data_IF_937468761783
#
_entry.id   IF_937468761783
#
_cell.length_a   1.000
_cell.length_b   1.000
_cell.length_c   1.000
_cell.angle_alpha   90.00
_cell.angle_beta   90.00
_cell.angle_gamma   90.00
#
_symmetry.space_group_name_H-M   'P 1'
#
loop_
_entity.id
_entity.type
_entity.pdbx_description
1 polymer ?
#
# COMPACT_ATOMS: atom_id res chain seq x y z
N UNK A 1 -4.20 -37.61 5.45
CA UNK A 1 -4.13 -39.07 5.56
C UNK A 1 -3.43 -39.88 6.30
N UNK A 2 -1.82 -39.41 6.58
CA UNK A 2 -1.13 -40.14 7.67
C UNK A 2 -1.70 -39.85 9.45
N UNK A 3 -1.60 -39.07 9.52
CA UNK A 3 -2.02 -38.53 10.85
C UNK A 3 -3.58 -39.02 10.82
N UNK A 4 -4.53 -39.47 10.16
CA UNK A 4 -6.21 -40.24 9.94
C UNK A 4 -5.67 -41.65 9.97
N UNK A 5 -4.70 -42.26 9.79
CA UNK A 5 -4.63 -43.65 9.76
C UNK A 5 -3.80 -44.25 10.97
N UNK A 6 -2.70 -43.30 11.90
CA UNK A 6 -1.99 -43.79 12.40
C UNK A 6 -1.88 -42.77 14.12
N UNK A 7 -2.84 -42.16 13.98
CA UNK A 7 -3.44 -41.45 15.38
C UNK A 7 -2.82 -40.32 16.05
N UNK A 8 -3.09 -39.87 17.26
CA UNK A 8 -2.92 -39.11 17.63
C UNK A 8 -1.34 -38.81 18.16
N UNK A 9 -0.71 -40.05 18.23
CA UNK A 9 0.71 -40.22 18.47
C UNK A 9 1.78 -40.40 17.44
N UNK A 10 1.03 -39.85 16.19
CA UNK A 10 1.98 -39.96 15.05
C UNK A 10 2.84 -38.89 14.79
N UNK A 11 4.43 -39.32 14.99
CA UNK A 11 5.77 -38.20 14.30
C UNK A 11 5.52 -38.22 13.65
N UNK A 12 5.48 -37.14 12.52
CA UNK A 12 5.58 -36.93 11.33
C UNK A 12 7.37 -36.95 10.86
N UNK A 13 7.75 -36.26 11.61
CA UNK A 13 9.38 -35.90 11.54
C UNK A 13 9.85 -37.41 11.42
N UNK A 14 9.86 -37.77 12.32
CA UNK A 14 10.30 -39.45 12.29
C UNK A 14 9.76 -40.66 11.26
N UNK A 15 8.68 -40.22 10.83
CA UNK A 15 8.39 -41.15 9.61
C UNK A 15 8.62 -40.46 8.80
N UNK A 16 8.67 -39.62 7.94
CA UNK A 16 9.69 -39.17 6.92
C UNK A 16 11.12 -38.73 6.96
N UNK A 17 11.43 -39.72 8.13
CA UNK A 17 13.38 -40.02 8.47
C UNK A 17 13.13 -41.11 7.87
N UNK A 18 12.20 -42.33 8.32
CA UNK A 18 12.59 -43.57 9.41
C UNK A 18 11.48 -44.28 7.59
N UNK A 19 10.48 -44.03 7.33
CA UNK A 19 9.73 -44.57 6.14
C UNK A 19 10.85 -44.48 4.81
N UNK A 20 10.99 -46.11 4.53
CA UNK A 20 12.17 -46.38 3.36
C UNK A 20 11.30 -45.42 2.15
N UNK A 21 9.97 -45.59 2.27
CA UNK A 21 9.19 -44.79 0.57
C UNK A 21 9.30 -43.78 0.56
N UNK A 22 8.97 -42.84 2.26
CA UNK A 22 8.96 -41.22 1.86
C UNK A 22 10.67 -40.84 2.06
N UNK A 23 11.63 -41.80 2.32
CA UNK A 23 12.80 -41.29 1.93
C UNK A 23 13.17 -41.22 0.98
N UNK A 24 13.17 -42.62 -0.27
CA UNK A 24 13.02 -42.49 -1.89
C UNK A 24 12.79 -41.43 -2.07
N UNK A 25 11.13 -40.90 -2.85
CA UNK A 25 10.69 -39.71 -2.36
C UNK A 25 11.05 -38.32 -2.21
N UNK A 26 11.49 -38.38 -1.19
CA UNK A 26 12.45 -37.22 -0.66
C UNK A 26 13.61 -37.02 -1.59
N UNK A 27 13.97 -38.35 -1.87
CA UNK A 27 15.79 -38.04 -2.36
C UNK A 27 15.55 -37.75 -4.19
N UNK A 28 14.31 -38.12 -4.40
CA UNK A 28 13.99 -37.80 -5.84
C UNK A 28 13.45 -36.92 -6.23
N UNK A 29 12.35 -36.23 -5.04
CA UNK A 29 12.24 -34.97 -5.19
C UNK A 29 13.19 -34.04 -5.24
N UNK A 30 14.44 -34.19 -3.96
CA UNK A 30 15.52 -33.41 -4.08
C UNK A 30 15.93 -33.34 -5.49
N UNK A 31 16.35 -34.36 -6.16
CA UNK A 31 17.30 -34.83 -7.46
C UNK A 31 16.50 -33.91 -8.63
N UNK A 32 14.91 -33.77 -8.54
CA UNK A 32 14.12 -32.72 -9.69
C UNK A 32 14.51 -31.71 -9.05
N UNK A 33 14.29 -30.76 -7.97
CA UNK A 33 14.89 -29.80 -7.45
C UNK A 33 15.99 -29.34 -7.64
N UNK A 34 17.28 -30.40 -7.82
CA UNK A 34 18.39 -29.84 -8.17
C UNK A 34 19.39 -29.93 -9.65
N UNK A 35 17.99 -30.56 -10.61
CA UNK A 35 18.05 -30.76 -11.90
C UNK A 35 17.42 -29.31 -12.45
N UNK A 36 16.25 -28.82 -11.79
CA UNK A 36 15.86 -27.96 -12.35
C UNK A 36 16.75 -26.45 -12.36
N UNK A 37 17.50 -26.57 -10.50
CA UNK A 37 17.96 -25.31 -10.04
C UNK A 37 19.11 -25.37 -11.09
N UNK A 38 19.77 -25.78 -11.52
CA UNK A 38 21.32 -26.21 -12.24
C UNK A 38 20.49 -25.77 -13.87
N UNK A 39 19.41 -26.43 -14.13
CA UNK A 39 19.08 -25.53 -15.26
C UNK A 39 18.43 -24.04 -15.66
N UNK A 40 18.31 -24.08 -14.16
CA UNK A 40 17.73 -22.49 -14.03
C UNK A 40 19.09 -21.61 -14.14
N UNK A 41 19.79 -21.94 -13.72
CA UNK A 41 21.26 -21.04 -13.26
C UNK A 41 21.97 -20.93 -14.61
N UNK A 42 21.61 -22.01 -15.19
CA UNK A 42 22.38 -22.50 -16.83
C UNK A 42 21.38 -21.46 -17.97
N UNK A 43 20.08 -20.94 -17.54
CA UNK A 43 19.72 -20.76 -18.24
C UNK A 43 19.29 -21.56 -19.42
N UNK A 44 19.42 -22.95 -19.47
CA UNK A 44 19.01 -23.56 -20.37
C UNK A 44 17.81 -23.74 -19.93
N UNK A 45 17.09 -23.50 -21.23
CA UNK A 45 15.17 -23.38 -21.29
C UNK A 45 14.80 -25.24 -21.66
N UNK A 46 15.65 -25.58 -22.46
CA UNK A 46 15.95 -26.84 -23.74
C UNK A 46 15.39 -28.03 -22.06
N UNK A 47 16.56 -28.11 -20.92
CA UNK A 47 16.17 -28.72 -20.03
C UNK A 47 15.36 -28.70 -19.54
N UNK A 48 14.70 -27.55 -18.98
CA UNK A 48 13.27 -27.24 -18.37
C UNK A 48 12.63 -27.98 -19.04
N UNK A 49 12.32 -27.91 -19.72
CA UNK A 49 11.43 -28.38 -21.11
C UNK A 49 11.22 -30.42 -20.87
N UNK A 50 12.64 -30.50 -21.14
CA UNK A 50 12.35 -32.22 -21.06
C UNK A 50 12.25 -32.37 -19.52
N UNK A 51 12.82 -31.73 -18.51
CA UNK A 51 12.40 -32.06 -17.05
C UNK A 51 10.98 -31.87 -17.26
N UNK A 52 10.05 -31.18 -17.52
CA UNK A 52 8.59 -31.15 -17.61
C UNK A 52 7.78 -32.30 -18.12
N UNK A 53 8.10 -32.49 -19.37
CA UNK A 53 8.21 -33.89 -20.44
C UNK A 53 8.33 -35.23 -19.87
N UNK A 54 9.55 -35.89 -19.22
CA UNK A 54 9.46 -36.37 -19.10
C UNK A 54 8.97 -36.78 -16.82
N UNK A 55 8.75 -35.88 -16.52
CA UNK A 55 8.17 -35.82 -15.29
C UNK A 55 6.43 -36.12 -15.12
N UNK A 56 6.21 -36.07 -17.02
CA UNK A 56 4.75 -36.40 -17.21
C UNK A 56 3.84 -35.07 -16.84
N UNK A 57 4.47 -33.82 -16.47
CA UNK A 57 3.19 -32.81 -15.62
C UNK A 57 2.20 -32.71 -15.95
N UNK A 58 1.46 -32.49 -15.74
CA UNK A 58 0.05 -31.83 -16.68
C UNK A 58 -0.36 -30.61 -15.95
N UNK A 59 -0.81 -29.59 -16.79
CA UNK A 59 -1.54 -28.63 -16.65
C UNK A 59 -2.36 -29.11 -15.35
N UNK A 60 -2.71 -27.82 -14.28
CA UNK A 60 -3.71 -28.34 -13.15
C UNK A 60 -4.59 -28.20 -13.44
N UNK A 61 -5.14 -26.89 -14.52
CA UNK A 61 -6.50 -26.55 -14.65
C UNK A 61 -6.91 -27.53 -15.72
N UNK A 62 -6.21 -27.74 -17.23
CA UNK A 62 -6.78 -28.26 -18.21
C UNK A 62 -6.31 -29.68 -18.09
N UNK A 63 -5.40 -30.14 -17.39
CA UNK A 63 -4.78 -31.40 -17.42
C UNK A 63 -3.94 -32.01 -18.51
N UNK A 64 -4.15 -30.82 -19.47
CA UNK A 64 -3.06 -30.97 -20.66
C UNK A 64 -1.85 -31.63 -20.09
N UNK A 65 -1.24 -32.12 -20.86
CA UNK A 65 0.57 -32.57 -21.06
C UNK A 65 1.49 -31.79 -22.31
N UNK A 66 0.48 -31.16 -22.94
CA UNK A 66 0.73 -30.61 -24.19
C UNK A 66 1.21 -28.80 -23.91
N UNK A 67 2.75 -29.25 -23.45
CA UNK A 67 3.29 -27.36 -23.30
C UNK A 67 4.13 -27.18 -24.29
N UNK A 68 3.90 -25.72 -24.56
CA UNK A 68 4.66 -24.89 -25.57
C UNK A 68 6.26 -25.11 -24.68
N UNK A 69 6.60 -24.70 -25.71
CA UNK A 69 8.62 -24.12 -25.28
C UNK A 69 8.95 -23.21 -24.12
N UNK A 70 9.76 -23.35 -23.33
CA UNK A 70 9.93 -23.04 -21.93
C UNK A 70 10.27 -21.78 -22.38
N UNK A 71 9.76 -20.67 -21.99
CA UNK A 71 10.46 -19.32 -22.56
C UNK A 71 11.03 -18.09 -21.33
N UNK A 72 11.83 -17.57 -21.21
CA UNK A 72 12.14 -16.81 -20.48
C UNK A 72 11.14 -15.66 -20.41
N UNK A 73 10.47 -15.74 -19.34
CA UNK A 73 9.53 -14.47 -18.69
C UNK A 73 10.37 -12.96 -18.44
N UNK A 74 10.17 -12.15 -19.16
CA UNK A 74 10.65 -10.65 -19.28
C UNK A 74 9.73 -9.65 -17.65
N UNK A 75 9.62 -9.30 -16.56
CA UNK A 75 9.18 -8.92 -15.75
C UNK A 75 9.03 -7.24 -16.31
N UNK A 76 10.01 -6.69 -16.87
CA UNK A 76 10.12 -5.25 -17.43
C UNK A 76 9.32 -5.41 -18.96
N UNK A 77 8.42 -4.01 -18.57
CA UNK A 77 7.77 -3.74 -20.06
C UNK A 77 8.90 -3.14 -21.13
N UNK A 78 9.43 -3.37 -22.24
CA UNK A 78 10.03 -2.76 -23.39
C UNK A 78 8.83 -1.83 -24.32
N UNK A 79 9.34 -0.65 -24.78
CA UNK A 79 8.97 -0.31 -26.04
C UNK A 79 9.81 -0.02 -27.08
N UNK A 80 9.46 0.11 -28.88
CA UNK A 80 11.28 0.76 -29.07
C UNK A 80 10.87 2.12 -29.55
N UNK A 81 11.85 2.60 -29.57
CA UNK A 81 12.48 3.85 -30.30
C UNK A 81 12.82 3.84 -31.61
N UNK A 82 12.29 4.58 -32.25
CA UNK A 82 12.46 4.85 -33.42
C UNK A 82 11.96 4.30 -34.72
N UNK A 83 11.58 4.14 -35.92
CA UNK A 83 11.10 3.66 -37.16
C UNK A 83 11.33 2.49 -37.32
N UNK A 84 13.06 1.80 -36.62
CA UNK A 84 13.27 0.55 -37.04
C UNK A 84 13.54 -0.35 -35.99
N UNK A 85 12.81 -1.62 -36.42
CA UNK A 85 12.97 -2.32 -35.19
C UNK A 85 14.09 -3.32 -34.85
N UNK A 86 14.81 -3.07 -33.97
CA UNK A 86 16.21 -3.78 -33.63
C UNK A 86 16.19 -3.22 -31.71
N UNK A 87 17.58 -4.01 -31.42
CA UNK A 87 18.12 -4.09 -30.29
C UNK A 87 18.57 -2.60 -29.63
N UNK A 88 19.13 -2.33 -30.85
CA UNK A 88 19.50 -0.55 -30.41
C UNK A 88 18.67 0.35 -29.90
N UNK A 89 17.35 0.27 -30.34
CA UNK A 89 16.07 1.22 -29.95
C UNK A 89 15.31 0.45 -28.66
N UNK A 90 15.36 -0.58 -28.41
CA UNK A 90 14.90 -1.12 -26.99
C UNK A 90 14.98 -0.26 -26.59
N UNK A 91 13.83 0.08 -25.72
CA UNK A 91 13.62 0.75 -24.37
C UNK A 91 12.93 -0.29 -22.91
N UNK A 92 13.38 0.30 -21.81
CA UNK A 92 12.26 -0.48 -20.86
C UNK A 92 11.86 0.48 -19.84
N UNK A 93 10.30 0.29 -19.97
CA UNK A 93 9.94 1.08 -18.65
C UNK A 93 10.29 0.79 -17.27
N UNK A 94 10.35 1.43 -16.58
CA UNK A 94 10.95 1.38 -14.93
C UNK A 94 9.83 0.40 -14.14
N UNK A 95 10.71 -0.86 -13.50
CA UNK A 95 9.52 -1.66 -12.53
C UNK A 95 8.96 -0.81 -11.17
N UNK A 96 10.16 -0.14 -10.44
CA UNK A 96 10.20 0.54 -9.47
C UNK A 96 10.78 2.00 -9.51
N UNK A 97 10.41 2.65 -8.25
CA UNK A 97 10.66 4.62 -8.46
C UNK A 97 12.66 4.63 -7.75
N UNK A 98 12.96 3.50 -6.91
CA UNK A 98 14.00 3.52 -6.57
C UNK A 98 15.08 3.97 -7.38
N UNK A 99 15.46 3.58 -8.03
CA UNK A 99 16.23 3.67 -9.52
C UNK A 99 16.28 5.35 -9.37
N UNK A 100 15.67 5.97 -9.82
CA UNK A 100 15.45 7.19 -10.12
C UNK A 100 16.30 8.09 -8.52
N UNK A 101 15.99 7.56 -7.93
CA UNK A 101 16.55 8.46 -6.47
C UNK A 101 17.57 8.38 -6.09
N UNK A 102 18.62 7.25 -6.19
CA UNK A 102 20.05 6.61 -6.38
C UNK A 102 21.00 7.73 -7.20
N UNK A 103 20.29 7.71 -8.68
CA UNK A 103 20.89 8.57 -9.61
C UNK A 103 20.67 9.99 -9.22
N UNK A 104 19.98 10.19 -8.24
CA UNK A 104 19.51 11.51 -7.95
C UNK A 104 20.31 12.10 -6.70
N UNK A 105 20.74 10.81 -6.24
CA UNK A 105 21.70 11.07 -4.77
C UNK A 105 22.15 12.30 -4.24
N UNK A 106 22.93 11.99 -5.46
CA UNK A 106 24.21 13.52 -4.98
C UNK A 106 24.00 15.05 -5.59
N UNK A 107 23.44 15.01 -6.79
CA UNK A 107 22.48 16.34 -6.40
C UNK A 107 21.81 16.82 -5.59
N UNK A 108 21.12 15.79 -4.99
CA UNK A 108 19.57 16.03 -4.06
C UNK A 108 20.76 16.57 -2.77
N UNK A 109 21.36 15.73 -2.42
CA UNK A 109 22.44 15.83 -1.08
C UNK A 109 22.74 17.33 -1.03
N UNK A 110 24.20 17.40 -2.32
CA UNK A 110 24.76 18.69 -2.51
C UNK A 110 23.71 20.32 -2.32
N UNK A 111 22.80 20.16 -3.47
CA UNK A 111 21.76 21.14 -3.50
C UNK A 111 21.18 21.65 -2.22
N UNK A 112 20.80 20.47 -1.71
CA UNK A 112 19.84 20.77 -0.33
C UNK A 112 20.56 20.96 1.13
N UNK A 113 21.92 20.36 0.73
CA UNK A 113 23.00 20.73 2.01
C UNK A 113 23.06 19.43 2.81
N UNK A 114 22.29 18.17 2.42
CA UNK A 114 21.81 17.42 3.63
C UNK A 114 22.94 16.26 4.38
N UNK A 115 23.00 16.82 5.26
CA UNK A 115 23.57 15.64 6.19
C UNK A 115 23.20 13.72 5.80
N UNK A 116 23.85 12.94 6.51
CA UNK A 116 23.68 11.67 6.92
C UNK A 116 22.62 11.39 8.44
N UNK A 117 22.13 10.90 8.53
CA UNK A 117 21.13 10.72 8.09
C UNK A 117 19.81 11.33 7.22
N UNK A 118 19.61 10.98 5.63
CA UNK A 118 18.51 11.69 5.56
C UNK A 118 17.53 10.75 4.41
N UNK A 119 16.96 11.08 3.68
CA UNK A 119 15.59 10.51 2.99
C UNK A 119 15.63 11.16 1.49
N UNK A 120 14.90 10.44 1.01
CA UNK A 120 14.43 10.72 -0.56
C UNK A 120 13.61 9.98 -0.93
N UNK A 121 12.50 11.06 -1.04
CA UNK A 121 10.99 10.89 -1.25
C UNK A 121 10.41 10.55 -2.96
N UNK A 122 9.86 9.77 -3.38
CA UNK A 122 9.11 10.05 -5.03
C UNK A 122 7.70 9.26 -4.84
N UNK A 123 7.19 9.37 -5.21
CA UNK A 123 5.50 9.17 -5.66
C UNK A 123 5.59 8.76 -7.52
N UNK A 124 5.57 8.11 -8.21
CA UNK A 124 5.21 7.74 -9.26
C UNK A 124 4.63 6.88 -10.05
N UNK A 125 4.60 6.90 -11.28
CA UNK A 125 4.46 5.31 -12.37
C UNK A 125 5.60 4.25 -12.08
N UNK A 126 4.83 2.89 -11.96
CA UNK A 126 6.31 1.70 -12.48
C UNK A 126 5.52 1.13 -12.93
N UNK A 127 6.33 0.05 -13.40
CA UNK A 127 5.39 -0.95 -14.72
C UNK A 127 5.89 -2.11 -14.51
N UNK A 128 5.16 -3.28 -14.41
CA UNK A 128 5.49 -4.96 -14.37
C UNK A 128 4.84 -5.42 -15.73
N UNK A 129 5.03 -6.38 -16.42
CA UNK A 129 4.80 -7.03 -17.19
C UNK A 129 4.50 -8.18 -16.66
N UNK A 130 3.11 -7.87 -15.59
CA UNK A 130 2.80 -9.12 -15.02
C UNK A 130 1.87 -10.38 -15.68
N UNK A 131 2.05 -11.35 -15.57
CA UNK A 131 1.65 -12.40 -16.52
C UNK A 131 0.26 -12.59 -16.55
N UNK A 132 -0.99 -11.98 -15.15
CA UNK A 132 -2.43 -12.06 -14.91
C UNK A 132 -2.64 -10.85 -13.80
N UNK A 133 -3.01 -9.79 -14.23
CA UNK A 133 -3.47 -8.83 -13.72
C UNK A 133 -4.66 -9.26 -12.42
N UNK A 134 -4.89 -9.42 -11.83
CA UNK A 134 -5.81 -9.81 -10.59
C UNK A 134 -6.18 -8.90 -9.40
N UNK A 135 -6.97 -9.28 -8.61
CA UNK A 135 -7.56 -8.72 -7.56
C UNK A 135 -8.01 -7.12 -7.37
N UNK A 136 -8.49 -6.87 -8.46
CA UNK A 136 -8.69 -5.55 -9.08
C UNK A 136 -7.68 -4.63 -9.34
N UNK A 137 -6.97 -3.71 -8.40
CA UNK A 137 -6.00 -2.77 -8.38
C UNK A 137 -5.07 -3.14 -7.28
N UNK A 138 -5.15 -4.56 -6.95
CA UNK A 138 -3.98 -4.91 -6.11
C UNK A 138 -2.91 -5.73 -6.83
N UNK A 139 -2.99 -6.17 -8.00
CA UNK A 139 -2.10 -6.18 -8.97
C UNK A 139 -2.39 -5.87 -10.19
N UNK A 140 -1.80 -5.09 -11.15
CA UNK A 140 -1.69 -4.04 -11.98
C UNK A 140 -0.24 -4.36 -13.02
N UNK A 141 -0.44 -3.81 -13.84
CA UNK A 141 0.70 -3.84 -14.83
C UNK A 141 1.10 -2.64 -15.06
N UNK A 142 0.98 -1.59 -14.53
CA UNK A 142 1.26 -0.20 -14.58
C UNK A 142 0.18 0.33 -13.02
N UNK A 143 0.77 0.50 -12.44
CA UNK A 143 0.60 1.45 -10.91
C UNK A 143 1.25 2.64 -10.34
N UNK A 144 0.76 3.30 -9.87
CA UNK A 144 1.51 4.00 -8.48
C UNK A 144 2.26 3.56 -7.76
N UNK A 145 3.39 4.11 -7.15
CA UNK A 145 4.50 3.68 -6.36
C UNK A 145 5.25 4.56 -5.44
N UNK A 146 4.89 4.94 -4.06
CA UNK A 146 5.43 5.29 -2.92
C UNK A 146 6.64 4.74 -2.24
N UNK A 147 7.90 5.71 -2.39
CA UNK A 147 9.07 4.81 -1.86
C UNK A 147 10.24 6.29 -1.24
N UNK A 148 10.55 5.86 -0.53
CA UNK A 148 11.57 6.37 0.53
C UNK A 148 12.96 5.39 0.39
N UNK A 149 14.01 6.16 0.39
CA UNK A 149 15.30 5.58 0.03
C UNK A 149 16.07 6.54 1.13
N UNK A 150 16.25 6.04 2.18
CA UNK A 150 17.27 6.74 3.76
C UNK A 150 18.38 6.13 3.63
N UNK A 151 18.99 7.61 3.11
CA UNK A 151 20.84 6.84 3.11
C UNK A 151 21.04 7.16 4.69
N UNK A 152 22.40 6.03 5.40
CA UNK A 152 22.38 5.96 6.56
C UNK A 152 24.10 5.75 6.62
N UNK A 153 25.02 6.08 7.54
CA UNK A 153 26.02 5.79 7.42
C UNK A 153 26.19 4.10 7.68
N UNK A 154 27.43 3.09 6.81
CA UNK A 154 27.42 2.39 6.78
C UNK A 154 27.22 1.26 8.37
N UNK A 155 27.05 0.43 9.06
CA UNK A 155 26.87 -0.19 10.35
C UNK A 155 25.58 0.36 11.19
N UNK A 156 24.50 1.15 10.64
CA UNK A 156 23.73 1.77 11.33
C UNK A 156 22.42 1.25 10.59
N UNK A 157 22.32 0.86 9.41
CA UNK A 157 21.46 0.53 8.69
C UNK A 157 20.66 -0.69 9.68
N UNK A 158 20.96 -1.77 10.37
CA UNK A 158 19.49 -2.02 11.18
C UNK A 158 19.25 -1.18 12.41
N UNK A 159 19.77 -0.47 12.68
CA UNK A 159 19.07 0.14 13.81
C UNK A 159 17.87 1.09 12.69
N UNK A 160 18.18 1.80 11.66
CA UNK A 160 17.29 3.04 10.91
C UNK A 160 16.10 1.80 10.13
N UNK A 161 16.67 0.06 10.09
CA UNK A 161 15.59 -0.21 9.44
C UNK A 161 14.60 -0.58 10.29
N UNK A 162 14.85 -1.04 11.78
CA UNK A 162 14.04 -1.21 12.94
C UNK A 162 13.67 -0.01 13.05
N UNK A 163 13.88 1.37 13.26
CA UNK A 163 13.04 2.90 13.29
C UNK A 163 12.24 2.26 12.34
N UNK A 164 12.46 2.35 10.64
CA UNK A 164 11.33 2.48 9.74
C UNK A 164 9.85 1.61 9.77
N UNK A 165 10.83 0.11 10.04
CA UNK A 165 9.74 -0.43 10.31
C UNK A 165 8.82 -0.37 11.51
N UNK A 166 8.67 -0.04 12.62
CA UNK A 166 7.77 0.40 13.58
C UNK A 166 6.68 1.47 13.43
N UNK A 167 7.81 3.05 13.00
CA UNK A 167 7.42 4.45 12.32
C UNK A 167 6.32 3.86 11.37
N UNK A 168 6.63 2.84 10.63
CA UNK A 168 5.38 2.67 9.18
C UNK A 168 4.43 2.39 9.74
N UNK A 169 4.65 0.96 10.75
CA UNK A 169 3.24 0.14 10.88
C UNK A 169 2.70 1.30 12.21
N UNK A 170 3.30 2.35 13.13
CA UNK A 170 2.58 3.20 13.31
C UNK A 170 1.91 4.11 12.88
N UNK A 171 1.60 4.36 11.41
CA UNK A 171 1.37 5.24 10.35
C UNK A 171 0.67 4.69 10.02
N UNK A 172 -0.25 3.23 9.56
CA UNK A 172 -0.97 2.61 9.20
C UNK A 172 -1.67 2.35 10.61
N UNK A 173 -1.86 2.36 11.74
CA UNK A 173 -2.22 2.30 12.87
C UNK A 173 -3.49 3.84 13.16
N UNK A 174 -2.14 4.93 12.37
CA UNK A 174 -2.68 6.36 13.24
C UNK A 174 -3.70 7.05 11.99
N UNK A 175 -3.87 6.33 10.83
CA UNK A 175 -4.63 6.82 9.85
C UNK A 175 -5.79 5.86 9.72
N UNK A 176 -6.04 5.05 10.82
CA UNK A 176 -7.59 3.99 11.63
C UNK A 176 -7.01 3.18 10.68
N UNK A 177 -5.93 1.78 10.71
CA UNK A 177 -6.09 0.72 10.50
C UNK A 177 -5.93 -0.05 11.42
N UNK A 178 -6.79 -1.05 11.79
CA UNK A 178 -7.26 -1.86 13.14
C UNK A 178 -5.63 -2.59 13.17
N UNK A 179 -5.56 -2.94 14.36
CA UNK A 179 -4.19 -3.76 14.57
C UNK A 179 -3.98 -5.03 14.38
N UNK A 180 -5.76 -5.79 14.40
CA UNK A 180 -5.82 -6.82 14.36
C UNK A 180 -5.40 -7.37 12.35
N UNK A 181 -5.60 -6.27 11.97
CA UNK A 181 -6.03 -6.62 10.24
C UNK A 181 -4.20 -5.85 9.50
N UNK A 182 -3.39 -6.11 10.73
CA UNK A 182 -1.55 -5.95 10.37
C UNK A 182 -0.71 -6.65 10.67
N UNK A 183 0.01 -6.93 9.79
CA UNK A 183 0.84 -8.16 10.92
C UNK A 183 2.36 -7.72 9.87
N UNK A 184 3.63 -8.13 10.53
CA UNK A 184 4.83 -7.76 9.89
C UNK A 184 4.77 -9.52 9.10
N UNK A 185 5.25 -9.33 7.97
CA UNK A 185 5.86 -11.26 7.27
C UNK A 185 7.51 -10.91 7.30
N UNK A 186 8.22 -11.80 7.86
CA UNK A 186 9.55 -11.44 7.39
C UNK A 186 10.00 -12.20 6.69
N UNK A 187 11.08 -11.75 5.48
CA UNK A 187 11.44 -12.44 4.34
C UNK A 187 12.39 -13.90 4.97
N UNK A 188 12.37 -15.14 4.53
CA UNK A 188 13.34 -15.76 5.08
C UNK A 188 14.44 -16.00 3.58
N UNK A 189 13.78 -16.14 2.62
CA UNK A 189 14.92 -15.92 1.66
C UNK A 189 15.25 -14.62 1.16
N UNK A 190 15.93 -13.70 1.35
CA UNK A 190 15.83 -12.22 1.20
C UNK A 190 16.78 -12.26 -0.20
N UNK A 191 16.88 -11.02 -1.06
CA UNK A 191 17.41 -10.16 -2.24
C UNK A 191 18.40 -10.20 -1.64
N UNK A 192 18.81 -10.01 -3.09
CA UNK A 192 20.64 -10.34 -2.95
C UNK A 192 21.56 -8.65 -3.19
N UNK A 193 20.45 -7.99 -2.64
CA UNK A 193 20.88 -6.38 -2.20
C UNK A 193 20.51 -6.30 -0.97
N UNK A 194 19.92 -7.36 -0.41
CA UNK A 194 18.89 -6.58 0.81
C UNK A 194 19.72 -7.71 2.56
N UNK A 195 20.11 -7.15 3.19
CA UNK A 195 20.71 -8.09 4.36
C UNK A 195 19.58 -8.17 5.71
N UNK A 196 18.50 -7.21 5.28
CA UNK A 196 16.95 -7.69 6.36
C UNK A 196 15.83 -6.94 4.82
N UNK A 197 14.85 -7.76 5.28
CA UNK A 197 13.54 -7.38 4.21
C UNK A 197 12.41 -7.92 5.45
N UNK A 198 11.21 -6.98 5.33
CA UNK A 198 9.89 -7.63 6.15
C UNK A 198 8.79 -6.76 5.61
N UNK A 199 7.99 -7.16 5.27
CA UNK A 199 6.79 -6.57 4.82
C UNK A 199 5.63 -6.53 5.81
N UNK A 200 5.12 -5.34 5.86
CA UNK A 200 3.71 -5.02 6.34
C UNK A 200 2.34 -5.77 5.53
N UNK A 201 1.95 -6.55 5.98
CA UNK A 201 0.63 -7.25 5.36
C UNK A 201 -0.52 -6.74 6.25
N UNK A 202 -1.73 -6.41 5.35
CA UNK A 202 -2.91 -6.06 5.60
C UNK A 202 -3.77 -7.13 5.33
N UNK A 203 -5.07 -7.69 5.83
CA UNK A 203 -6.20 -8.25 5.63
C UNK A 203 -6.66 -7.65 4.84
N UNK A 204 -6.70 -8.24 3.50
CA UNK A 204 -7.68 -7.56 2.33
C UNK A 204 -8.96 -8.55 2.22
N UNK A 205 -9.78 -8.23 1.64
CA UNK A 205 -11.15 -9.55 1.76
C UNK A 205 -11.13 -10.76 1.28
N UNK A 206 -9.37 -10.80 0.01
CA UNK A 206 -8.69 -12.03 -0.22
C UNK A 206 -7.81 -12.83 0.48
N UNK A 207 -7.81 -12.22 2.05
CA UNK A 207 -6.51 -12.70 2.84
C UNK A 207 -5.64 -11.61 3.38
N UNK A 208 -4.39 -12.19 4.00
CA UNK A 208 -3.26 -11.12 4.26
C UNK A 208 -2.37 -10.84 3.41
N UNK A 209 -1.97 -9.90 2.87
CA UNK A 209 -0.93 -9.92 1.85
C UNK A 209 -0.08 -8.61 1.64
N UNK A 210 0.65 -8.43 1.34
CA UNK A 210 2.05 -7.45 0.98
C UNK A 210 1.00 -5.94 1.13
N UNK A 211 1.16 -5.10 2.17
CA UNK A 211 0.43 -3.69 1.72
C UNK A 211 1.97 -2.85 1.35
N UNK A 212 3.14 -2.97 2.61
CA UNK A 212 4.42 -2.23 2.19
C UNK A 212 5.29 -3.32 2.56
N UNK A 213 6.88 -2.64 2.00
CA UNK A 213 8.30 -3.52 2.26
C UNK A 213 8.64 -2.25 2.30
N UNK A 214 9.39 -2.92 3.58
CA UNK A 214 10.79 -2.46 4.38
C UNK A 214 11.92 -3.16 3.94
N UNK A 215 13.04 -2.63 3.24
CA UNK A 215 14.13 -3.40 2.87
C UNK A 215 15.11 -2.48 3.90
N UNK A 216 16.32 -3.14 4.12
CA UNK A 216 17.94 -2.97 4.68
C UNK A 216 18.61 -3.17 2.96
N UNK A 217 18.83 -2.58 2.18
CA UNK A 217 19.42 -2.42 0.63
C UNK A 217 20.79 -2.59 0.70
N UNK A 218 21.78 -2.55 2.13
CA UNK A 218 23.10 -2.20 1.94
C UNK A 218 23.27 -1.13 0.91
N UNK A 219 24.54 -0.96 0.56
CA UNK A 219 25.08 0.15 -0.68
C UNK A 219 25.05 -0.49 -1.94
N UNK A 220 24.19 -1.51 -2.32
CA UNK A 220 24.35 -2.16 -3.22
C UNK A 220 23.60 -1.52 -4.79
N UNK A 221 23.06 -0.61 -4.78
CA UNK A 221 22.44 0.08 -5.48
C UNK A 221 23.26 1.22 -6.08
N UNK A 222 23.81 1.90 -5.11
CA UNK A 222 25.05 3.17 -5.19
C UNK A 222 25.79 2.46 -5.83
N UNK A 223 26.33 1.01 -5.37
CA UNK A 223 27.56 0.70 -5.87
C UNK A 223 27.60 0.40 -7.52
N UNK A 224 26.49 -0.10 -7.56
CA UNK A 224 26.33 -0.22 -8.80
C UNK A 224 26.22 0.31 -9.86
N UNK A 225 25.03 1.81 -9.48
CA UNK A 225 25.07 2.51 -10.41
C UNK A 225 26.74 3.62 -9.95
N UNK A 226 27.66 3.25 -9.58
CA UNK A 226 29.16 3.85 -9.28
C UNK A 226 30.04 3.53 -10.37
N UNK A 227 30.02 1.82 -10.17
CA UNK A 227 31.05 1.00 -11.14
C UNK A 227 29.92 1.12 -12.82
N UNK A 228 29.07 1.27 -12.72
CA UNK A 228 28.35 1.15 -14.56
C UNK A 228 28.80 2.76 -14.93
N UNK A 229 27.99 3.95 -14.11
CA UNK A 229 28.35 5.33 -14.77
C UNK A 229 30.04 5.81 -14.51
N UNK A 230 30.98 5.06 -13.62
CA UNK A 230 32.49 5.45 -13.40
C UNK A 230 32.02 6.62 -12.73
N UNK A 231 31.23 7.10 -12.04
CA UNK A 231 31.00 8.13 -11.32
C UNK A 231 30.63 7.92 -9.70
N UNK A 232 31.92 8.97 -8.99
CA UNK A 232 31.68 8.37 -7.30
C UNK A 232 30.28 8.41 -6.70
N UNK A 233 29.63 7.74 -6.21
CA UNK A 233 28.67 8.03 -5.38
C UNK A 233 29.04 7.81 -3.83
N UNK A 234 29.36 8.79 -3.46
CA UNK A 234 29.77 8.91 -1.97
C UNK A 234 29.37 10.03 -1.51
N UNK A 235 29.42 10.07 -0.24
CA UNK A 235 28.74 11.00 1.12
C UNK A 235 30.54 11.04 1.44
N UNK A 236 30.94 12.53 1.70
CA UNK A 236 31.86 13.06 2.39
C UNK A 236 31.57 13.79 3.97
N UNK A 237 31.64 12.20 4.90
CA UNK A 237 31.50 12.74 6.60
C UNK A 237 32.39 14.05 6.86
N UNK A 238 32.07 15.01 6.87
CA UNK A 238 33.41 16.22 7.72
C UNK A 238 33.40 15.95 8.99
N UNK A 239 32.80 15.14 9.59
CA UNK A 239 33.55 14.59 11.44
C UNK A 239 34.21 13.72 11.72
N UNK A 240 34.03 12.86 11.02
CA UNK A 240 35.24 11.39 10.55
C UNK A 240 36.17 11.79 9.34
N UNK A 241 36.24 12.82 8.50
CA UNK A 241 36.92 13.32 7.75
C UNK A 241 37.31 11.54 6.55
N UNK A 242 36.15 11.11 6.30
CA UNK A 242 36.17 10.23 5.69
C UNK A 242 35.20 10.38 4.45
N UNK A 243 35.36 9.43 3.25
CA UNK A 243 34.20 9.53 2.02
C UNK A 243 33.72 7.46 2.01
N UNK A 244 32.49 7.38 2.18
CA UNK A 244 32.07 6.27 2.07
C UNK A 244 30.42 6.35 0.95
N UNK A 245 29.96 4.88 0.79
CA UNK A 245 29.35 4.84 -0.09
C UNK A 245 27.75 4.68 0.91
N UNK A 246 26.91 5.55 1.28
CA UNK A 246 25.75 4.90 2.36
C UNK A 246 25.63 3.96 1.82
N UNK A 247 24.88 3.40 3.16
CA UNK A 247 23.84 2.44 3.33
C UNK A 247 22.30 2.94 2.81
N UNK A 248 21.46 2.21 2.94
CA UNK A 248 20.22 2.64 2.38
C UNK A 248 18.85 1.79 3.35
N UNK A 249 18.21 2.18 3.75
CA UNK A 249 16.97 1.15 4.16
C UNK A 249 15.73 2.41 3.10
N UNK A 250 15.07 1.73 2.36
CA UNK A 250 13.67 1.57 1.65
C UNK A 250 12.13 1.37 2.64
N UNK A 251 11.91 2.12 2.09
CA UNK A 251 10.37 1.68 2.59
C UNK A 251 9.30 2.01 1.44
N UNK A 252 8.28 0.96 1.25
CA UNK A 252 7.85 0.75 -0.46
C UNK A 252 6.48 0.34 -0.68
N UNK A 253 5.38 1.49 -0.60
CA UNK A 253 4.49 1.34 -0.75
C UNK A 253 3.31 1.28 -1.93
N UNK A 254 2.86 0.58 -2.67
CA UNK A 254 1.75 0.79 -3.60
C UNK A 254 0.73 2.17 -3.17
N UNK A 255 -0.07 2.66 -4.05
CA UNK A 255 -0.77 3.79 -4.38
C UNK A 255 -2.13 3.20 -3.76
N UNK A 256 -2.01 2.41 -5.11
CA UNK A 256 -3.34 1.37 -5.16
C UNK A 256 -3.97 0.50 -4.57
N UNK A 257 -2.88 -0.23 -3.48
CA UNK A 257 -3.34 -0.99 -2.53
C UNK A 257 -3.53 -0.26 -1.75
N UNK A 258 -2.47 0.77 -0.84
CA UNK A 258 -2.78 1.65 -0.32
C UNK A 258 -4.48 2.08 0.08
N UNK A 259 -4.86 2.79 -1.56
CA UNK A 259 -6.27 3.22 -1.44
C UNK A 259 -6.93 1.64 -1.02
N UNK A 260 -6.69 1.00 -1.62
CA UNK A 260 -7.92 -0.45 -1.41
C UNK A 260 -7.67 -0.90 -0.07
N UNK A 261 -6.71 -0.66 0.80
CA UNK A 261 -6.78 -1.04 2.36
C UNK A 261 -7.45 -0.23 3.03
N UNK A 262 -7.42 1.28 2.84
CA UNK A 262 -8.08 2.24 3.35
C UNK A 262 -9.66 1.74 2.97
N UNK A 263 -9.86 1.84 1.84
CA UNK A 263 -11.48 1.60 1.37
C UNK A 263 -12.03 0.30 1.64
N UNK A 264 -11.20 -1.08 2.14
CA UNK A 264 -12.04 -1.91 2.17
C UNK A 264 -11.98 -2.15 3.85
N UNK A 265 -10.71 -0.83 4.50
CA UNK A 265 -11.25 -1.44 5.99
C UNK A 265 -12.51 -0.53 6.40
N UNK A 266 -12.51 1.02 5.91
CA UNK A 266 -13.86 1.90 5.85
C UNK A 266 -15.20 0.94 6.02
N UNK A 267 -15.20 0.21 4.55
CA UNK A 267 -16.35 0.14 4.33
C UNK A 267 -17.39 -1.10 5.57
N UNK A 268 -18.11 -0.23 6.46
CA UNK A 268 -19.12 -1.22 7.01
C UNK A 268 -20.70 -0.98 6.64
N UNK A 269 -21.32 -2.03 7.05
CA UNK A 269 -22.54 -2.31 6.91
C UNK A 269 -22.96 -2.68 8.25
N UNK A 270 -23.74 -2.13 8.92
CA UNK A 270 -24.44 -1.67 10.49
C UNK A 270 -26.08 -1.65 10.89
N UNK A 271 -26.35 -2.12 11.87
CA UNK A 271 -27.89 -1.91 11.77
C UNK A 271 -28.12 -0.79 12.65
N UNK A 272 -28.59 0.32 12.36
CA UNK A 272 -28.73 1.48 13.09
C UNK A 272 -30.71 2.11 13.49
N UNK A 273 -31.49 2.15 14.55
CA UNK A 273 -32.14 2.65 14.73
C UNK A 273 -32.92 3.60 13.51
N UNK A 274 -34.15 3.13 13.09
CA UNK A 274 -35.13 4.23 11.99
C UNK A 274 -36.05 4.91 12.49
N UNK A 275 -36.84 5.92 11.71
CA UNK A 275 -37.49 7.12 12.31
C UNK A 275 -38.92 6.12 12.75
N UNK A 276 -39.29 4.74 12.59
CA UNK A 276 -40.35 4.25 13.18
C UNK A 276 -40.00 3.21 14.30
N UNK A 277 -38.75 3.20 14.53
CA UNK A 277 -38.46 2.41 16.23
C UNK A 277 -37.95 1.16 15.11
N UNK A 278 -37.85 0.72 14.48
CA UNK A 278 -37.84 -0.31 13.73
C UNK A 278 -35.32 -0.69 13.46
N UNK A 279 -34.97 -1.47 12.88
CA UNK A 279 -33.92 -1.18 12.65
C UNK A 279 -34.04 -0.82 11.01
N UNK A 280 -32.59 -0.28 10.56
CA UNK A 280 -32.21 -0.41 8.87
C UNK A 280 -31.20 -0.05 9.34
N UNK A 281 -30.41 -0.61 7.75
CA UNK A 281 -29.07 -0.96 7.29
C UNK A 281 -28.47 0.20 6.71
N UNK A 282 -27.30 0.25 7.20
CA UNK A 282 -27.01 1.33 7.27
C UNK A 282 -25.36 1.17 6.55
N UNK A 283 -24.93 1.56 5.09
CA UNK A 283 -23.95 1.50 5.05
C UNK A 283 -23.09 2.82 4.69
N UNK A 284 -21.76 2.84 5.34
CA UNK A 284 -20.88 4.09 5.66
C UNK A 284 -19.85 3.33 5.50
N UNK A 285 -18.72 4.43 4.42
CA UNK A 285 -17.27 4.65 4.82
C UNK A 285 -16.72 5.46 5.65
N UNK A 286 -16.65 4.22 6.85
CA UNK A 286 -15.53 4.98 8.11
C UNK A 286 -14.39 5.55 7.87
N UNK A 287 -13.82 6.65 6.17
CA UNK A 287 -12.55 6.97 6.10
C UNK A 287 -12.50 7.75 7.41
N UNK A 288 -10.73 7.27 7.83
CA UNK A 288 -10.28 8.44 8.97
C UNK A 288 -10.57 9.93 8.51
N UNK A 289 -10.78 10.92 9.36
CA UNK A 289 -11.69 12.16 9.03
C UNK A 289 -10.30 12.90 8.12
N UNK A 290 -9.38 12.58 8.47
CA UNK A 290 -7.67 13.26 7.79
C UNK A 290 -8.05 12.85 6.79
N UNK A 291 -8.36 11.46 6.29
CA UNK A 291 -8.03 10.92 4.94
C UNK A 291 -9.32 11.16 3.81
N UNK A 292 -10.68 11.54 4.60
CA UNK A 292 -11.79 11.94 3.96
C UNK A 292 -11.29 12.70 3.04
N UNK A 293 -12.44 12.60 1.42
CA UNK A 293 -11.58 13.91 0.85
C UNK A 293 -12.78 14.76 0.83
N UNK A 294 -13.92 14.91 0.99
CA UNK A 294 -14.88 15.77 1.56
C UNK A 294 -14.96 15.98 3.01
N UNK A 295 -15.06 17.11 3.56
CA UNK A 295 -14.25 17.15 5.27
C UNK A 295 -15.46 17.50 6.02
N UNK A 296 -16.27 17.76 5.06
CA UNK A 296 -17.98 18.24 5.43
C UNK A 296 -18.75 18.53 4.20
N UNK A 297 -19.91 17.82 4.79
CA UNK A 297 -20.93 18.26 3.88
C UNK A 297 -22.52 19.76 4.23
N UNK A 298 -22.90 20.93 4.26
CA UNK A 298 -23.59 21.76 4.38
C UNK A 298 -25.04 21.36 3.75
N UNK A 299 -26.06 21.76 4.83
CA UNK A 299 -27.28 20.74 4.58
C UNK A 299 -28.26 21.56 4.74
N UNK A 300 -28.95 22.34 4.37
CA UNK A 300 -30.20 23.24 4.70
C UNK A 300 -31.58 22.48 5.14
N UNK A 301 -32.04 22.40 6.19
CA UNK A 301 -33.42 21.40 6.67
C UNK A 301 -33.86 20.94 6.07
N UNK A 302 -34.70 22.38 5.01
CA UNK A 302 -35.59 21.93 4.06
C UNK A 302 -35.69 22.86 2.70
N UNK A 303 -35.43 22.49 1.58
CA UNK A 303 -34.96 23.18 0.30
C UNK A 303 -36.41 24.49 0.13
N UNK A 304 -37.65 24.35 0.89
CA UNK A 304 -38.53 25.15 0.38
C UNK A 304 -38.43 26.68 1.25
N UNK A 305 -37.13 26.85 2.03
CA UNK A 305 -37.33 28.16 2.61
C UNK A 305 -35.90 28.77 2.58
N UNK A 306 -36.28 29.67 1.52
CA UNK A 306 -35.16 30.54 0.51
C UNK A 306 -33.94 31.20 1.57
N UNK A 307 -34.36 31.70 2.96
CA UNK A 307 -33.97 32.03 3.83
C UNK A 307 -32.34 31.06 4.70
N UNK A 308 -33.13 29.59 4.69
CA UNK A 308 -32.46 28.37 5.08
C UNK A 308 -31.18 27.97 4.07
N UNK A 309 -31.53 28.15 3.13
CA UNK A 309 -30.83 27.95 1.54
C UNK A 309 -29.42 28.63 1.05
N UNK A 310 -30.26 30.10 1.73
CA UNK A 310 -29.06 31.46 1.69
C UNK A 310 -28.25 31.25 2.63
N UNK A 311 -28.51 31.29 4.00
CA UNK A 311 -27.66 30.44 4.99
C UNK A 311 -26.49 30.01 4.75
N UNK A 312 -27.10 28.76 4.62
CA UNK A 312 -26.27 27.29 4.23
C UNK A 312 -25.28 27.61 3.22
N UNK A 313 -25.71 28.25 2.17
CA UNK A 313 -24.64 28.57 1.15
C UNK A 313 -23.60 29.75 1.56
N UNK A 314 -23.86 30.49 2.71
CA UNK A 314 -23.25 31.54 3.09
C UNK A 314 -22.42 30.76 3.96
N UNK A 315 -22.49 29.75 4.35
CA UNK A 315 -21.46 29.20 5.77
C UNK A 315 -20.73 27.84 4.43
N UNK A 316 -21.51 27.37 3.73
CA UNK A 316 -20.45 26.62 2.52
C UNK A 316 -19.26 27.79 2.20
N UNK A 317 -19.52 28.74 1.87
CA UNK A 317 -18.59 29.95 1.13
C UNK A 317 -18.01 30.56 2.52
N UNK A 318 -17.51 29.87 3.67
CA UNK A 318 -17.19 30.01 4.52
C UNK A 318 -16.18 29.15 4.97
N UNK A 319 -16.59 27.92 4.63
CA UNK A 319 -15.46 26.71 4.76
C UNK A 319 -15.10 25.97 3.80
N UNK A 320 -15.03 26.54 2.46
CA UNK A 320 -14.25 26.07 1.15
C UNK A 320 -12.92 26.73 1.05
N UNK A 321 -12.56 28.14 1.35
CA UNK A 321 -10.90 27.99 1.42
C UNK A 321 -10.74 27.44 1.88
N UNK A 322 -10.85 26.34 3.59
CA UNK A 322 -9.96 25.61 4.32
C UNK A 322 -10.34 24.14 3.74
N UNK A 323 -11.44 23.74 3.22
CA UNK A 323 -11.90 22.83 3.27
C UNK A 323 -12.58 21.97 1.76
N UNK A 324 -12.45 21.13 1.73
CA UNK A 324 -13.72 20.21 0.58
C UNK A 324 -14.22 19.66 1.35
N UNK A 325 -15.62 20.79 0.73
CA UNK A 325 -16.98 20.67 1.15
C UNK A 325 -18.07 20.17 0.09
N UNK A 326 -19.15 20.27 0.42
CA UNK A 326 -20.32 19.30 -0.34
C UNK A 326 -21.65 20.23 0.12
N UNK A 327 -22.22 20.59 -0.75
CA UNK A 327 -23.56 21.08 -0.63
C UNK A 327 -24.74 20.11 -0.96
N UNK A 328 -25.90 19.89 -0.39
CA UNK A 328 -27.24 19.39 -0.74
C UNK A 328 -28.09 19.35 -0.10
N UNK A 329 -29.37 19.72 -0.80
CA UNK A 329 -30.73 20.17 -0.70
C UNK A 329 -31.78 19.24 -1.07
N UNK A 330 -31.07 18.23 -1.42
CA UNK A 330 -32.18 17.02 -2.14
C UNK A 330 -32.84 15.97 -1.61
N UNK A 331 -33.79 15.65 -1.15
CA UNK A 331 -34.88 14.44 -0.34
C UNK A 331 -35.01 15.85 0.90
N UNK A 332 -35.47 14.33 2.36
CA UNK A 332 -35.52 14.78 3.65
C UNK A 332 -33.86 14.61 3.89
N UNK A 333 -33.47 15.24 4.77
CA UNK A 333 -32.46 15.05 5.60
C UNK A 333 -31.99 13.95 6.22
N UNK A 334 -32.60 12.84 6.25
CA UNK A 334 -32.20 11.72 6.59
C UNK A 334 -31.45 11.22 5.50
N UNK A 335 -32.13 11.26 4.53
CA UNK A 335 -31.27 10.63 2.73
C UNK A 335 -30.24 11.21 2.92
N UNK A 336 -30.01 12.69 3.02
CA UNK A 336 -28.73 13.50 2.54
C UNK A 336 -27.88 12.90 4.00
N UNK A 337 -27.82 12.86 4.78
CA UNK A 337 -27.26 12.38 6.17
C UNK A 337 -26.50 10.36 4.98
N UNK A 338 -27.32 10.01 4.72
CA UNK A 338 -27.49 8.72 4.64
C UNK A 338 -25.75 8.71 3.44
N UNK A 339 -26.18 9.61 2.30
CA UNK A 339 -25.08 9.73 1.07
C UNK A 339 -23.89 10.28 1.20
N UNK A 340 -24.07 11.18 2.61
CA UNK A 340 -22.74 11.43 3.25
C UNK A 340 -22.17 10.58 3.81
N UNK A 341 -22.54 9.78 4.88
CA UNK A 341 -22.36 8.79 5.17
C UNK A 341 -21.37 7.88 4.42
N UNK A 342 -22.35 7.68 2.82
CA UNK A 342 -21.86 6.31 2.12
C UNK A 342 -20.88 6.67 1.26
N UNK A 343 -20.52 8.51 0.90
CA UNK A 343 -19.05 8.89 0.57
C UNK A 343 -18.21 8.67 1.25
N UNK A 344 -18.47 8.92 2.89
CA UNK A 344 -17.21 8.85 3.68
C UNK A 344 -16.87 10.25 4.29
N UNK A 345 -18.09 11.27 4.06
CA UNK A 345 -18.09 12.87 4.89
C UNK A 345 -17.94 12.60 6.41
N UNK A 346 -17.18 12.99 7.02
CA UNK A 346 -17.37 12.87 8.69
C UNK A 346 -18.02 13.92 9.03
N UNK A 347 -18.38 14.70 8.46
CA UNK A 347 -18.96 16.27 9.50
C UNK A 347 -20.35 16.62 8.23
N UNK A 348 -21.69 16.18 9.40
CA UNK A 348 -22.94 17.10 8.77
C UNK A 348 -22.88 18.63 9.14
N UNK A 349 -22.82 19.61 8.73
CA UNK A 349 -23.31 20.93 9.44
C UNK A 349 -25.13 20.90 8.78
N UNK A 350 -25.51 21.10 9.45
CA UNK A 350 -27.17 21.57 9.53
C UNK A 350 -27.34 22.77 9.51
N UNK A 351 -28.25 23.35 8.81
CA UNK A 351 -28.64 24.58 8.77
C UNK A 351 -30.38 24.45 8.78
N UNK A 352 -30.66 24.67 10.21
CA UNK A 352 -32.04 24.95 10.78
C UNK A 352 -32.92 26.06 11.07
N UNK A 353 -34.02 26.35 11.63
CA UNK A 353 -35.05 27.64 12.03
C UNK A 353 -34.05 28.49 12.79
N UNK A 354 -33.72 27.44 13.52
CA UNK A 354 -33.10 28.01 15.20
C UNK A 354 -31.67 28.74 14.53
N UNK A 355 -31.12 28.04 13.66
CA UNK A 355 -29.60 29.22 13.21
C UNK A 355 -30.06 30.36 12.60
N UNK A 356 -31.45 31.01 12.50
CA UNK A 356 -31.55 32.26 11.84
C UNK A 356 -32.01 33.22 13.24
N UNK A 357 -31.77 32.57 14.31
CA UNK A 357 -32.07 33.41 15.16
C UNK A 357 -30.73 33.15 16.16
N UNK A 358 -30.22 32.04 16.54
CA UNK A 358 -28.83 31.83 17.32
C UNK A 358 -27.74 31.91 16.89
N UNK A 359 -27.66 32.35 15.44
CA UNK A 359 -26.44 31.77 14.84
C UNK A 359 -25.53 30.75 15.08
N UNK A 360 -26.50 29.46 15.35
CA UNK A 360 -25.46 28.02 15.39
C UNK A 360 -26.20 27.37 14.87
N UNK A 361 -25.35 26.17 14.10
CA UNK A 361 -25.30 25.23 12.97
C UNK A 361 -25.51 23.93 14.06
N UNK A 362 -26.30 22.78 14.08
CA UNK A 362 -26.15 21.23 14.13
C UNK A 362 -24.89 20.68 13.48
N UNK A 363 -23.89 20.45 14.08
CA UNK A 363 -22.71 19.56 13.56
C UNK A 363 -23.23 18.05 13.84
N UNK A 364 -23.82 16.82 12.73
CA UNK A 364 -23.52 15.55 13.24
C UNK A 364 -22.21 14.81 12.58
N UNK A 365 -21.55 14.62 13.75
CA UNK A 365 -20.47 13.21 13.48
C UNK A 365 -21.42 11.65 12.50
N UNK A 366 -20.50 11.75 11.87
CA UNK A 366 -20.60 10.30 10.70
C UNK A 366 -20.68 8.85 11.55
N UNK A 367 -19.19 8.90 12.51
CA UNK A 367 -19.11 7.58 13.41
C UNK A 367 -20.15 7.54 14.61
N UNK A 368 -20.35 8.78 15.71
CA UNK A 368 -20.88 8.72 16.96
C UNK A 368 -22.44 8.80 15.87
N UNK A 369 -22.63 9.73 15.53
CA UNK A 369 -24.11 10.18 14.99
C UNK A 369 -24.67 11.42 15.86
N UNK A 370 -23.87 11.22 17.20
CA UNK A 370 -23.75 12.74 18.19
C UNK A 370 -23.78 13.48 16.99
N UNK A 371 -25.07 14.76 17.47
CA UNK A 371 -25.12 16.27 17.19
C UNK A 371 -25.08 17.32 18.37
N UNK A 372 -24.19 17.60 17.67
CA UNK A 372 -23.65 19.02 18.90
C UNK A 372 -24.14 20.73 17.78
N UNK A 373 -24.82 21.31 19.10
CA UNK A 373 -25.08 23.13 18.29
C UNK A 373 -23.39 23.66 18.44
N UNK A 374 -23.09 23.92 17.54
CA UNK A 374 -22.20 25.17 17.59
C UNK A 374 -21.96 26.50 17.03
N UNK A 375 -21.56 27.51 17.03
CA UNK A 375 -22.02 28.66 16.52
C UNK A 375 -20.96 28.52 15.33
N UNK A 376 -21.87 29.35 14.12
CA UNK A 376 -21.19 29.36 12.96
C UNK A 376 -19.67 29.74 12.63
N UNK A 377 -18.94 30.69 13.54
CA UNK A 377 -18.30 31.07 13.48
C UNK A 377 -16.51 30.21 14.29
N UNK A 378 -17.04 29.19 14.62
CA UNK A 378 -16.58 28.63 15.63
C UNK A 378 -16.47 27.02 14.51
N UNK A 379 -17.15 26.97 13.55
CA UNK A 379 -17.49 25.35 12.57
C UNK A 379 -16.34 25.35 12.07
N UNK A 380 -15.08 26.58 11.55
CA UNK A 380 -14.26 25.96 10.74
C UNK A 380 -12.80 25.43 11.64
N UNK A 381 -12.91 26.08 12.90
CA UNK A 381 -12.24 25.73 13.92
C UNK A 381 -12.61 23.72 14.68
N UNK A 382 -13.63 23.84 14.37
CA UNK A 382 -14.05 22.58 15.08
C UNK A 382 -13.74 21.23 14.21
N UNK A 383 -14.16 21.79 12.57
CA UNK A 383 -13.41 20.80 11.81
C UNK A 383 -12.54 20.93 11.95
N UNK A 384 -11.58 22.39 11.62
CA UNK A 384 -9.94 22.00 11.23
C UNK A 384 -8.90 20.76 12.59
N UNK A 385 -9.77 21.14 13.93
CA UNK A 385 -9.55 20.53 14.83
C UNK A 385 -9.21 18.56 14.58
N UNK A 386 -10.07 18.26 14.26
CA UNK A 386 -10.68 16.78 13.63
C UNK A 386 -9.74 16.48 12.50
N UNK A 387 -9.40 17.27 11.57
CA UNK A 387 -9.04 16.75 10.30
C UNK A 387 -7.81 17.25 9.95
N UNK A 388 -6.72 18.12 11.32
CA UNK A 388 -5.61 18.06 11.35
C UNK A 388 -4.46 16.76 10.98
N UNK A 389 -3.91 16.70 10.13
CA UNK A 389 -2.66 15.92 10.21
C UNK A 389 -1.58 15.42 11.23
N UNK A 390 -1.37 16.87 12.16
CA UNK A 390 -0.67 16.37 13.27
C UNK A 390 -1.11 16.27 14.51
N UNK A 391 -2.50 15.44 14.61
CA UNK A 391 -2.89 15.06 15.77
C UNK A 391 -2.98 13.27 15.49
N UNK A 392 -2.43 13.14 14.19
CA UNK A 392 -1.85 11.68 13.92
C UNK A 392 -1.30 11.15 15.14
N UNK A 393 0.17 11.97 15.18
CA UNK A 393 0.89 11.47 16.16
C UNK A 393 1.33 12.26 17.52
#
# INVERSE_FOLDING_TARGET
KAKSRFGESFDEKLYRETNPRVVEYAQKAQSILDRMNTAMSANDMDSLKNLIVELEIACPDSGSRNWTEVRQFNLMFNTQLGNIAGEEGKLYLRPETAQGIFVNFLNVQKTTRQKIPFGIAQIGKAFRNEIVARQFIFRMREFEQMEMQYFVKPGEEMKWYEYWKNARMQWHRAIGTPEEKLKFHNHENLAHYANAAVDIQFDFPFGFKELEGIHSRTNFDLTSHQELSGKKLQYFDAEDNENYVPYVVETSVGCDRMFLSVLSNSFIEESVPDADGGEATRVVLKIHPVLAPIKCAVLPLVKNKPELVEKARQILNLLKPNFLCQYDDKDAIGRRYRRQDAIGTPFCVTVDFETLEDQCVTIRDRDTLVQERIAIQDVSNYIQEKVNWNNLF
#
